data_IF_085740142981
#
_entry.id   IF_085740142981
#
_cell.length_a   1.000
_cell.length_b   1.000
_cell.length_c   1.000
_cell.angle_alpha   90.00
_cell.angle_beta   90.00
_cell.angle_gamma   90.00
#
_symmetry.space_group_name_H-M   'P 1'
#
loop_
_entity.id
_entity.type
_entity.pdbx_description
1 polymer ?
#
# COMPACT_ATOMS: atom_id res chain seq x y z
N UNK A 1 -17.85 4.32 21.32
CA UNK A 1 -17.39 3.39 20.23
C UNK A 1 -19.35 1.99 20.88
N UNK A 2 -20.10 2.10 19.68
CA UNK A 2 -21.26 1.70 20.28
C UNK A 2 -20.55 0.17 19.91
N UNK A 3 -20.58 -0.45 20.70
CA UNK A 3 -20.87 -2.23 20.40
C UNK A 3 -21.86 -2.63 19.98
N UNK A 4 -21.70 -3.38 18.86
CA UNK A 4 -22.83 -3.84 17.79
C UNK A 4 -23.03 -5.08 19.40
N UNK A 5 -24.10 -4.79 19.74
CA UNK A 5 -25.44 -5.81 20.50
C UNK A 5 -25.21 -7.51 19.52
N UNK A 6 -25.58 -7.96 20.27
CA UNK A 6 -25.84 -9.49 19.88
C UNK A 6 -27.28 -9.54 19.09
N UNK A 7 -27.38 -9.91 17.70
CA UNK A 7 -28.48 -9.96 16.74
C UNK A 7 -28.94 -8.54 16.08
N UNK A 8 -28.08 -7.65 16.11
CA UNK A 8 -27.89 -6.71 15.00
C UNK A 8 -27.53 -7.17 13.70
N UNK A 9 -28.61 -6.46 12.69
CA UNK A 9 -28.11 -6.63 11.30
C UNK A 9 -26.96 -6.73 10.67
N UNK A 10 -26.30 -6.67 10.81
CA UNK A 10 -24.62 -6.08 9.60
C UNK A 10 -25.31 -5.70 8.35
N UNK A 11 -24.71 -4.33 8.25
CA UNK A 11 -25.04 -3.78 7.15
C UNK A 11 -23.74 -3.60 6.54
N UNK A 12 -23.72 -3.02 5.52
CA UNK A 12 -22.72 -3.23 4.13
C UNK A 12 -21.69 -2.21 4.79
N UNK A 13 -21.62 -1.29 5.43
CA UNK A 13 -20.85 -0.70 6.25
C UNK A 13 -19.51 -1.00 7.00
N UNK A 14 -20.54 -2.24 7.86
CA UNK A 14 -19.51 -2.93 8.65
C UNK A 14 -18.78 -4.29 8.10
N UNK A 15 -18.81 -3.95 6.66
CA UNK A 15 -18.29 -4.96 5.79
C UNK A 15 -17.90 -4.09 4.53
N UNK A 16 -17.60 -3.35 4.07
CA UNK A 16 -16.89 -2.81 2.82
C UNK A 16 -16.32 -3.63 1.95
N UNK A 17 -16.65 -3.81 0.69
CA UNK A 17 -16.16 -4.90 -0.26
C UNK A 17 -14.52 -4.19 -0.55
N UNK A 18 -14.20 -5.88 -0.62
CA UNK A 18 -12.42 -5.35 -0.86
C UNK A 18 -12.41 -4.38 -2.43
N UNK A 19 -11.32 -3.53 -2.13
CA UNK A 19 -10.74 -2.44 -2.88
C UNK A 19 -9.41 -3.18 -3.55
N UNK A 20 -9.26 -2.57 -4.84
CA UNK A 20 -7.49 -2.93 -5.10
C UNK A 20 -7.52 -1.46 -6.33
N UNK A 21 -5.85 -1.71 -6.60
CA UNK A 21 -5.38 -0.57 -7.53
C UNK A 21 -4.43 -1.51 -7.94
N UNK A 22 -4.28 -0.87 -9.59
CA UNK A 22 -2.75 -1.90 -10.07
C UNK A 22 -2.24 -0.75 -10.86
N UNK A 23 -1.21 -0.86 -11.27
CA UNK A 23 -0.14 -0.28 -12.24
C UNK A 23 0.56 -1.38 -12.89
N UNK A 24 0.47 -1.42 -14.35
CA UNK A 24 1.43 -2.91 -15.01
C UNK A 24 1.97 -1.75 -16.01
N UNK A 25 2.29 -0.57 -15.87
CA UNK A 25 3.28 0.15 -16.84
C UNK A 25 4.67 -0.16 -16.02
N UNK A 26 5.56 -0.69 -17.10
CA UNK A 26 6.84 -0.83 -16.53
C UNK A 26 7.40 0.84 -15.90
N UNK A 27 7.56 0.54 -15.44
CA UNK A 27 8.80 1.77 -14.99
C UNK A 27 10.45 1.58 -14.73
N UNK A 28 11.31 1.61 -15.72
CA UNK A 28 12.33 2.12 -15.95
C UNK A 28 13.54 2.67 -14.96
N UNK A 29 14.22 2.47 -14.87
CA UNK A 29 15.91 3.32 -14.62
C UNK A 29 15.00 4.39 -13.51
N UNK A 30 14.27 3.89 -12.37
CA UNK A 30 14.10 4.31 -11.27
C UNK A 30 15.30 4.62 -10.43
N UNK A 31 15.47 6.00 -9.85
CA UNK A 31 16.32 6.51 -9.11
C UNK A 31 16.23 7.36 -7.57
N UNK A 32 14.75 7.60 -8.05
CA UNK A 32 14.54 8.34 -6.31
C UNK A 32 14.98 7.89 -4.94
N UNK A 33 15.71 8.57 -4.31
CA UNK A 33 16.03 8.23 -3.48
C UNK A 33 14.86 8.50 -2.08
N UNK A 34 13.89 9.94 -2.16
CA UNK A 34 13.01 9.80 -1.95
C UNK A 34 11.47 8.86 -2.26
N UNK A 35 10.17 9.31 -1.43
CA UNK A 35 9.49 8.15 -1.69
C UNK A 35 9.01 9.07 -2.80
N UNK A 36 8.65 8.47 -4.17
CA UNK A 36 7.43 8.53 -4.99
C UNK A 36 6.11 7.79 -5.39
N UNK A 37 5.42 8.67 -5.28
CA UNK A 37 3.73 7.90 -5.49
C UNK A 37 4.31 6.92 -7.08
N UNK A 38 3.17 5.96 -7.08
CA UNK A 38 3.12 5.28 -7.60
C UNK A 38 1.59 5.65 -8.36
N UNK A 39 1.19 5.14 -9.67
CA UNK A 39 -0.14 4.79 -10.37
C UNK A 39 -0.97 4.21 -10.03
N UNK A 40 -0.73 3.41 -9.09
CA UNK A 40 -1.53 2.03 -8.53
C UNK A 40 -1.66 2.89 -6.86
N UNK A 41 -3.23 3.15 -7.39
CA UNK A 41 -3.86 3.81 -6.18
C UNK A 41 -5.57 2.97 -5.96
N UNK A 42 -5.77 2.70 -4.73
CA UNK A 42 -7.11 2.65 -4.80
C UNK A 42 -8.09 3.52 -3.60
N UNK A 43 -9.01 3.87 -3.45
CA UNK A 43 -10.24 4.41 -2.76
C UNK A 43 -10.95 3.59 -2.47
N UNK A 44 -11.59 3.73 -0.73
CA UNK A 44 -12.09 3.00 -0.08
C UNK A 44 -12.63 3.92 0.96
N UNK A 45 -13.74 3.02 1.66
CA UNK A 45 -14.44 3.50 2.84
C UNK A 45 -13.80 3.06 3.91
N UNK A 46 -13.20 3.38 4.96
CA UNK A 46 -13.43 2.56 6.22
C UNK A 46 -14.07 1.89 7.30
N UNK A 47 -14.21 0.62 7.48
CA UNK A 47 -15.77 -0.09 8.47
C UNK A 47 -15.71 0.38 9.16
N UNK A 48 -16.79 -0.21 10.15
CA UNK A 48 -17.16 0.27 11.70
C UNK A 48 -16.21 0.10 12.45
N UNK A 49 -15.23 -1.23 12.43
CA UNK A 49 -14.22 -1.00 12.97
C UNK A 49 -13.00 -0.29 13.40
N UNK A 50 -13.12 0.61 12.23
CA UNK A 50 -12.03 1.47 11.55
C UNK A 50 -10.49 1.19 11.65
N UNK A 51 -10.91 -0.16 10.96
CA UNK A 51 -9.39 -1.22 11.13
C UNK A 51 -9.74 -1.71 9.33
N UNK A 52 -8.50 -2.09 8.85
CA UNK A 52 -8.64 -2.57 7.80
C UNK A 52 -6.89 -3.25 7.37
N UNK A 53 -7.22 -4.62 6.66
CA UNK A 53 -5.74 -5.01 6.21
C UNK A 53 -5.58 -4.50 5.02
N UNK A 54 -4.03 -4.05 3.99
CA UNK A 54 -3.64 -3.31 3.41
C UNK A 54 -2.35 -4.38 2.53
N UNK A 55 -2.86 -4.57 1.61
CA UNK A 55 -1.73 -5.68 0.88
C UNK A 55 -1.10 -4.59 -0.41
N UNK A 56 0.12 -4.78 -0.41
CA UNK A 56 1.01 -3.66 -1.23
C UNK A 56 1.81 -5.11 -2.31
N UNK A 57 1.77 -5.30 -3.16
CA UNK A 57 2.60 -6.09 -3.79
C UNK A 57 3.39 -5.26 -4.99
N UNK A 58 4.49 -5.82 -5.66
CA UNK A 58 5.28 -5.28 -7.11
C UNK A 58 5.96 -6.22 -7.41
N UNK A 59 6.20 -5.89 -8.73
CA UNK A 59 7.64 -6.89 -9.47
C UNK A 59 8.58 -5.94 -9.85
N UNK A 60 9.93 -6.04 -9.33
CA UNK A 60 10.85 -5.29 -9.50
C UNK A 60 12.25 -6.18 -9.74
N UNK A 61 13.24 -5.66 -10.11
CA UNK A 61 14.80 -6.15 -10.47
C UNK A 61 15.83 -4.88 -10.39
N UNK A 62 17.23 -5.22 -9.44
CA UNK A 62 18.10 -4.27 -9.74
C UNK A 62 18.67 -4.14 -10.89
N UNK A 63 19.12 -3.33 -11.45
CA UNK A 63 19.89 -2.90 -12.57
C UNK A 63 21.20 -2.94 -12.22
N UNK A 64 22.20 -2.88 -11.33
CA UNK A 64 23.58 -2.86 -11.17
C UNK A 64 24.22 -3.89 -9.83
N UNK A 65 22.68 -4.73 -9.35
CA UNK A 65 23.68 -5.33 -8.31
C UNK A 65 24.01 -4.65 -6.56
N UNK A 66 23.26 -3.63 -6.81
CA UNK A 66 23.48 -2.67 -5.72
C UNK A 66 22.70 -2.30 -4.84
N UNK A 67 21.42 -2.02 -5.88
CA UNK A 67 20.03 -1.12 -5.21
C UNK A 67 18.70 -2.31 -4.57
N UNK A 68 18.41 -1.39 -3.70
CA UNK A 68 17.20 -1.66 -2.75
C UNK A 68 15.81 -1.05 -3.69
N UNK A 69 14.69 -1.79 -3.86
CA UNK A 69 13.73 -1.21 -4.30
C UNK A 69 13.12 -1.27 -3.05
N UNK A 70 12.47 -0.08 -2.30
CA UNK A 70 11.65 -0.06 -1.30
C UNK A 70 10.13 0.57 -1.37
N UNK A 71 9.18 -0.40 -1.14
CA UNK A 71 7.43 0.06 -1.47
C UNK A 71 7.19 -0.14 0.04
N UNK A 72 5.94 0.59 -0.45
CA UNK A 72 4.99 0.94 1.21
C UNK A 72 3.68 1.97 0.86
N UNK A 73 3.05 2.23 1.42
CA UNK A 73 2.00 2.79 1.24
C UNK A 73 1.59 4.28 1.80
N UNK A 74 0.98 4.88 1.06
CA UNK A 74 0.65 6.30 2.23
C UNK A 74 -0.91 6.03 1.76
N UNK A 75 -1.54 6.22 3.01
CA UNK A 75 -3.31 6.67 3.15
C UNK A 75 -3.12 8.41 3.24
N UNK A 76 -4.45 8.62 2.72
CA UNK A 76 -4.72 9.78 2.57
C UNK A 76 -6.63 9.78 3.19
N UNK A 77 -6.74 10.62 4.15
CA UNK A 77 -7.99 11.11 4.74
C UNK A 77 -8.65 12.12 3.42
N UNK A 78 -9.49 11.50 2.90
CA UNK A 78 -9.89 12.33 1.71
C UNK A 78 -10.71 13.77 1.53
N UNK A 79 -11.10 13.62 3.47
CA UNK A 79 -12.19 15.03 3.39
C UNK A 79 -11.28 15.63 3.96
N UNK A 80 -10.28 15.59 4.57
CA UNK A 80 -9.06 16.72 5.43
C UNK A 80 -8.33 16.78 4.66
N UNK A 81 -7.60 16.12 3.53
CA UNK A 81 -6.28 15.87 2.52
C UNK A 81 -5.06 15.31 3.83
N UNK A 82 -5.20 14.76 4.69
CA UNK A 82 -4.17 14.01 5.90
C UNK A 82 -3.65 12.72 5.70
N UNK A 83 -2.14 13.36 5.83
CA UNK A 83 -1.75 11.76 6.01
C UNK A 83 -2.07 10.78 7.08
N UNK A 84 -2.53 9.90 7.04
CA UNK A 84 -2.82 9.32 7.89
C UNK A 84 -1.99 8.01 8.16
N UNK A 85 -1.41 7.79 7.24
CA UNK A 85 0.03 6.55 7.23
C UNK A 85 0.65 7.43 6.03
N UNK A 86 1.90 7.60 6.94
CA UNK A 86 3.17 7.92 5.81
C UNK A 86 3.62 6.77 5.19
N UNK A 87 4.87 6.62 4.58
CA UNK A 87 5.38 5.56 4.04
C UNK A 87 6.84 5.28 4.59
N UNK A 88 6.84 4.45 4.72
CA UNK A 88 7.61 3.57 5.97
C UNK A 88 8.11 1.94 4.72
N UNK A 89 8.84 1.56 4.26
CA UNK A 89 9.02 0.68 4.18
C UNK A 89 9.49 -0.62 5.20
N UNK A 90 10.10 -0.27 5.87
CA UNK A 90 10.35 -1.61 7.32
C UNK A 90 9.33 -1.53 8.25
N UNK A 91 8.04 -0.72 8.34
CA UNK A 91 7.16 -1.01 9.25
C UNK A 91 5.69 -1.11 8.41
N UNK A 92 5.76 -0.22 7.48
CA UNK A 92 4.64 -1.53 6.16
C UNK A 92 4.77 -1.12 5.04
N UNK A 93 5.69 -2.35 4.66
CA UNK A 93 6.05 -2.41 3.26
C UNK A 93 7.16 -3.70 3.42
N UNK A 94 8.18 -3.42 2.18
CA UNK A 94 9.08 -4.40 1.86
C UNK A 94 10.07 -3.56 1.13
N UNK A 95 11.01 -4.31 0.98
CA UNK A 95 12.34 -4.38 0.14
C UNK A 95 12.63 -5.64 -0.55
N UNK A 96 13.20 -4.99 -2.27
CA UNK A 96 13.78 -6.03 -2.91
C UNK A 96 14.64 -6.43 -1.94
N UNK A 97 15.19 -7.97 -2.16
CA UNK A 97 16.31 -8.65 -1.76
C UNK A 97 17.47 -8.04 -2.84
N UNK A 98 18.45 -7.64 -1.89
CA UNK A 98 19.75 -7.06 -2.70
C UNK A 98 20.04 -7.72 -3.51
N UNK A 99 20.40 -6.60 -5.02
CA UNK A 99 21.32 -7.43 -5.95
C UNK A 99 20.72 -8.51 -6.78
N UNK A 100 19.14 -8.55 -6.81
CA UNK A 100 18.67 -9.30 -7.95
C UNK A 100 18.59 -8.79 -8.98
N UNK A 101 19.43 -9.40 -9.88
CA UNK A 101 19.45 -9.04 -11.64
C UNK A 101 18.27 -9.32 -12.29
N UNK A 102 17.34 -10.52 -11.68
CA UNK A 102 16.04 -11.08 -11.96
C UNK A 102 14.94 -10.88 -11.97
N UNK A 103 13.81 -10.88 -11.90
CA UNK A 103 12.59 -9.96 -11.83
C UNK A 103 12.62 -10.86 -10.77
N UNK A 104 12.47 -10.40 -9.96
CA UNK A 104 11.16 -10.75 -8.14
C UNK A 104 9.93 -9.97 -7.98
N UNK A 105 9.24 -10.58 -7.84
CA UNK A 105 7.55 -10.73 -7.05
C UNK A 105 7.82 -10.42 -6.03
N UNK A 106 7.35 -9.60 -4.83
CA UNK A 106 7.23 -9.42 -3.25
C UNK A 106 6.06 -8.63 -2.80
N UNK A 107 5.88 -9.50 -1.79
CA UNK A 107 4.15 -8.62 -1.36
C UNK A 107 4.30 -8.53 0.24
N UNK A 108 3.87 -7.57 0.98
CA UNK A 108 3.16 -7.66 2.10
C UNK A 108 1.49 -6.93 2.70
N UNK A 109 1.70 -7.88 3.42
CA UNK A 109 -0.12 -7.68 4.38
C UNK A 109 0.39 -6.91 5.26
N UNK A 110 -0.38 -6.08 6.09
CA UNK A 110 -0.08 -5.05 7.51
C UNK A 110 -1.53 -4.61 7.63
N UNK A 111 -1.77 -4.28 9.13
CA UNK A 111 -2.71 -3.82 9.60
C UNK A 111 -3.16 -2.28 9.67
N UNK A 112 -3.84 -1.67 9.45
CA UNK A 112 -4.28 -0.42 9.57
C UNK A 112 -5.20 0.17 10.81
N UNK A 113 -5.24 0.74 11.46
CA UNK A 113 -6.09 0.51 12.73
C UNK A 113 -6.24 2.51 13.00
N UNK A 114 -7.83 2.89 13.34
CA UNK A 114 -7.82 3.96 14.17
C UNK A 114 -8.60 4.86 12.84
N UNK A 115 -8.74 4.20 11.86
CA UNK A 115 -9.71 4.98 10.77
C UNK A 115 -11.07 5.74 11.11
N UNK A 116 -11.42 6.33 11.16
CA UNK A 116 -12.80 6.77 11.29
C UNK A 116 -13.92 6.70 10.74
N UNK A 117 -14.63 5.49 11.07
CA UNK A 117 -16.13 4.73 10.57
C UNK A 117 -16.20 5.48 9.73
N UNK A 118 -16.96 4.70 8.45
CA UNK A 118 -17.06 5.86 7.06
C UNK A 118 -16.75 6.41 6.49
N UNK A 119 -15.43 7.21 6.87
CA UNK A 119 -15.38 8.19 6.11
C UNK A 119 -14.00 7.57 5.01
N UNK A 120 -14.01 8.35 3.63
CA UNK A 120 -13.15 7.73 2.25
C UNK A 120 -11.71 8.23 2.80
N UNK A 121 -11.25 7.48 2.07
CA UNK A 121 -9.47 7.01 1.90
C UNK A 121 -8.71 7.06 0.87
N UNK A 122 -7.43 6.97 0.33
CA UNK A 122 -7.10 6.79 -0.92
C UNK A 122 -5.82 6.18 -0.39
N UNK A 123 -5.46 5.16 -0.38
CA UNK A 123 -4.00 4.26 -0.59
C UNK A 123 -3.66 4.39 -1.74
N UNK A 124 -2.32 4.83 -1.76
CA UNK A 124 -0.89 4.60 -2.84
C UNK A 124 -0.13 3.97 -2.73
N UNK A 125 0.24 3.05 -3.49
CA UNK A 125 1.80 2.20 -3.41
C UNK A 125 3.14 4.07 -3.67
N UNK A 126 3.50 3.59 -2.69
CA UNK A 126 4.75 4.55 -2.69
C UNK A 126 6.25 3.67 -2.95
N UNK A 127 6.99 4.18 -3.47
CA UNK A 127 8.26 3.50 -3.95
C UNK A 127 9.60 4.14 -3.36
N UNK A 128 10.93 3.96 -3.52
CA UNK A 128 12.02 4.70 -3.63
C UNK A 128 13.50 3.80 -4.12
N UNK A 129 14.53 3.73 -4.40
CA UNK A 129 15.48 3.34 -4.58
C UNK A 129 16.67 3.58 -3.56
N UNK A 130 17.41 2.54 -2.44
CA UNK A 130 18.25 2.65 -1.87
C UNK A 130 19.31 2.64 -2.45
N UNK A 131 20.64 2.71 -2.57
CA UNK A 131 21.61 2.55 -3.60
C UNK A 131 22.58 3.39 -4.27
N UNK A 132 23.12 2.48 -5.28
CA UNK A 132 23.90 4.11 -5.97
C UNK A 132 23.60 3.86 -7.65
N UNK A 133 22.48 3.39 -8.06
CA UNK A 133 22.26 3.38 -9.79
C UNK A 133 20.71 3.33 -9.82
N UNK A 134 20.13 2.37 -10.65
CA UNK A 134 18.78 2.15 -11.16
C UNK A 134 18.76 1.17 -10.64
N UNK A 135 17.11 1.12 -10.53
CA UNK A 135 15.91 0.09 -10.57
C UNK A 135 15.11 -0.21 -11.56
N UNK A 136 14.58 -1.58 -11.98
CA UNK A 136 12.97 -1.56 -12.47
C UNK A 136 11.74 -2.12 -11.90
N UNK A 137 10.40 -1.74 -12.42
CA UNK A 137 9.94 -2.24 -11.80
C UNK A 137 8.42 -2.06 -12.74
N UNK A 138 7.64 -3.88 -12.45
CA UNK A 138 6.96 -3.98 -13.92
C UNK A 138 5.89 -3.58 -13.40
N UNK A 139 5.05 -4.49 -12.38
CA UNK A 139 3.68 -4.35 -11.97
C UNK A 139 3.96 -3.84 -10.33
N UNK A 140 2.73 -3.41 -9.97
CA UNK A 140 2.81 -2.54 -8.58
C UNK A 140 1.41 -3.21 -8.21
N UNK A 141 0.40 -3.68 -7.34
CA UNK A 141 -0.96 -3.55 -7.37
C UNK A 141 -0.65 -3.50 -5.58
N UNK A 142 -2.28 -2.28 -5.08
CA UNK A 142 -2.55 -2.25 -3.67
C UNK A 142 -4.08 -2.77 -3.83
N UNK A 143 -4.34 -3.76 -2.59
CA UNK A 143 -5.43 -4.12 -1.82
C UNK A 143 -6.09 -3.84 -0.76
N UNK A 144 -7.08 -3.86 -0.36
CA UNK A 144 -7.44 -3.14 0.87
C UNK A 144 -8.89 -3.68 1.33
N UNK A 145 -8.88 -4.29 2.38
CA UNK A 145 -10.21 -5.50 2.61
C UNK A 145 -10.52 -4.81 4.67
N UNK A 146 -11.57 -5.23 4.23
CA UNK A 146 -11.96 -5.23 6.21
C UNK A 146 -11.27 -5.76 7.32
N UNK A 147 -11.07 -5.54 8.15
CA UNK A 147 -10.29 -6.25 9.17
C UNK A 147 -11.06 -6.25 10.21
N UNK A 148 -11.32 -8.05 10.82
CA UNK A 148 -12.10 -8.25 11.83
C UNK A 148 -11.67 -8.46 12.92
#
# INVERSE_FOLDING_TARGET
>A
MTELAAGTLVQALDYPPTRSGDATAATGNIVFTAYSPSTAVCTFIAPTTGRVMVAIAAEVRDNTSTNYVRHSVRLVDDRTGDVVVGPDAYARGYSSIGAAADWETRSRVFLVQGLEPGASYTATVMYRVEGESSADQDSISVAVWPAT
#
